data_IF_943688326989
#
_entry.id   IF_943688326989
#
_cell.length_a   1.000
_cell.length_b   1.000
_cell.length_c   1.000
_cell.angle_alpha   90.00
_cell.angle_beta   90.00
_cell.angle_gamma   90.00
#
_symmetry.space_group_name_H-M   'P 1'
#
loop_
_entity.id
_entity.type
_entity.pdbx_description
1 polymer ?
#
# COMPACT_ATOMS: atom_id res chain seq x y z
N UNK A 1 -12.00 36.12 -0.99
CA UNK A 1 -12.89 36.00 -0.73
C UNK A 1 -13.56 34.58 -0.76
N UNK A 2 -13.39 34.13 -2.03
CA UNK A 2 -12.94 32.41 -2.65
C UNK A 2 -11.83 31.74 -1.68
N UNK A 3 -10.76 32.38 -1.71
CA UNK A 3 -9.72 31.73 -1.20
C UNK A 3 -9.89 31.09 0.57
N UNK A 4 -10.34 32.30 0.90
CA UNK A 4 -10.97 32.01 2.37
C UNK A 4 -12.00 31.16 2.88
N UNK A 5 -13.12 30.69 1.93
CA UNK A 5 -14.00 29.91 1.80
C UNK A 5 -12.78 28.29 2.08
N UNK A 6 -12.33 28.27 0.95
CA UNK A 6 -11.74 27.56 0.58
C UNK A 6 -10.64 26.87 1.81
N UNK A 7 -9.84 27.61 2.45
CA UNK A 7 -9.65 27.29 3.72
C UNK A 7 -9.87 27.07 4.73
N UNK A 8 -11.40 27.54 4.97
CA UNK A 8 -11.74 26.96 5.86
C UNK A 8 -12.77 26.26 5.81
N UNK A 9 -12.99 25.46 4.56
CA UNK A 9 -13.22 24.06 3.94
C UNK A 9 -12.74 23.22 4.30
N UNK A 10 -11.09 23.34 3.96
CA UNK A 10 -10.39 22.60 4.78
C UNK A 10 -10.25 22.42 6.14
N UNK A 11 -9.95 23.22 7.06
CA UNK A 11 -10.07 23.14 7.96
C UNK A 11 -10.96 22.61 8.71
N UNK A 12 -12.51 22.61 8.29
CA UNK A 12 -13.58 22.16 8.51
C UNK A 12 -13.08 20.42 8.52
N UNK A 13 -13.00 20.19 7.31
CA UNK A 13 -12.15 18.70 6.67
C UNK A 13 -11.09 18.26 7.63
N UNK A 14 -10.45 18.73 8.37
CA UNK A 14 -9.54 18.74 8.81
C UNK A 14 -9.58 18.16 10.52
N UNK A 15 -10.60 18.74 11.16
CA UNK A 15 -11.02 18.71 12.16
C UNK A 15 -12.67 17.56 12.19
N UNK A 16 -13.14 17.53 11.23
CA UNK A 16 -14.04 16.09 10.90
C UNK A 16 -13.13 14.62 11.04
N UNK A 17 -12.07 14.74 9.90
CA UNK A 17 -11.08 13.43 10.27
C UNK A 17 -10.58 13.63 11.31
N UNK A 18 -10.13 14.48 12.32
CA UNK A 18 -9.78 14.34 13.46
C UNK A 18 -10.27 14.08 14.32
N UNK A 19 -11.48 14.23 14.79
CA UNK A 19 -12.90 13.77 15.50
C UNK A 19 -12.93 12.41 15.62
N UNK A 20 -13.01 11.56 14.07
CA UNK A 20 -13.24 10.40 13.42
C UNK A 20 -12.10 9.41 13.79
N UNK A 21 -10.77 10.47 13.77
CA UNK A 21 -9.59 8.99 14.21
C UNK A 21 -9.66 9.21 15.80
N UNK A 22 -10.10 10.14 16.59
CA UNK A 22 -10.38 10.42 17.65
C UNK A 22 -11.04 9.06 18.34
N UNK A 23 -12.47 9.14 17.83
CA UNK A 23 -13.84 8.26 18.15
C UNK A 23 -13.37 6.49 17.79
N UNK A 24 -11.92 6.15 16.99
CA UNK A 24 -11.58 4.91 17.22
C UNK A 24 -10.57 4.23 18.09
N UNK A 25 -10.22 5.35 19.26
CA UNK A 25 -10.02 4.49 20.19
C UNK A 25 -11.26 4.57 21.23
N UNK A 26 -12.53 5.19 20.92
CA UNK A 26 -13.07 4.91 21.94
C UNK A 26 -14.18 3.69 21.96
N UNK A 27 -14.30 3.14 22.95
CA UNK A 27 -15.26 2.09 22.90
C UNK A 27 -15.06 1.03 24.45
N UNK A 28 -16.50 0.64 24.56
CA UNK A 28 -16.41 -0.08 26.13
C UNK A 28 -15.66 -0.99 26.16
N UNK A 29 -15.49 -1.76 25.58
CA UNK A 29 -14.21 -2.90 25.35
C UNK A 29 -13.29 -3.20 24.57
N UNK A 30 -12.12 -2.92 24.98
CA UNK A 30 -11.17 -3.42 23.97
C UNK A 30 -10.87 -5.01 23.39
N UNK A 31 -10.95 -4.41 21.89
CA UNK A 31 -10.57 -5.08 21.64
C UNK A 31 -9.45 -5.87 20.81
N UNK A 32 -9.41 -7.03 20.83
CA UNK A 32 -8.31 -7.91 20.10
C UNK A 32 -7.68 -8.11 18.93
N UNK A 33 -6.50 -8.04 18.60
CA UNK A 33 -6.96 -8.76 17.12
C UNK A 33 -7.49 -10.51 17.11
N UNK A 34 -7.60 -10.34 15.75
CA UNK A 34 -8.60 -11.59 15.36
C UNK A 34 -7.18 -12.73 15.47
N UNK A 35 -7.25 -14.02 16.33
CA UNK A 35 -6.59 -15.04 16.29
C UNK A 35 -5.53 -15.50 15.27
N UNK A 36 -4.79 -14.53 14.30
CA UNK A 36 -3.98 -14.49 13.22
C UNK A 36 -2.86 -15.39 12.95
N UNK A 37 -2.43 -16.47 13.52
CA UNK A 37 -1.68 -17.68 13.56
C UNK A 37 -2.38 -18.33 13.14
N UNK A 38 -3.27 -19.17 13.33
CA UNK A 38 -4.13 -19.96 12.96
C UNK A 38 -4.78 -19.84 11.28
N UNK A 39 -4.02 -19.68 10.29
CA UNK A 39 -4.00 -19.98 8.81
C UNK A 39 -3.33 -19.38 8.04
N UNK A 40 -2.48 -18.54 8.33
CA UNK A 40 -1.46 -17.10 7.68
C UNK A 40 -0.31 -17.97 7.45
N UNK A 41 0.11 -18.63 5.55
CA UNK A 41 0.54 -19.23 4.97
C UNK A 41 1.99 -18.78 5.58
N UNK A 42 2.23 -17.74 5.91
CA UNK A 42 3.16 -17.25 6.11
C UNK A 42 4.05 -16.34 6.93
N UNK A 43 5.09 -16.62 8.22
CA UNK A 43 4.97 -15.82 9.24
C UNK A 43 6.81 -15.52 9.52
N UNK A 44 7.07 -14.28 9.63
CA UNK A 44 8.62 -13.84 10.02
C UNK A 44 9.11 -14.48 11.01
N UNK A 45 10.38 -15.00 11.01
CA UNK A 45 11.17 -15.40 12.34
C UNK A 45 11.03 -14.62 13.74
N UNK A 46 10.41 -15.11 14.59
CA UNK A 46 10.08 -14.54 15.99
C UNK A 46 8.85 -13.05 15.89
N UNK A 47 7.83 -13.12 15.05
CA UNK A 47 6.84 -13.00 14.99
C UNK A 47 5.75 -13.13 16.30
N UNK A 48 5.02 -12.30 16.94
CA UNK A 48 4.44 -12.65 17.94
C UNK A 48 3.29 -11.70 17.90
N UNK A 49 2.13 -12.07 17.87
CA UNK A 49 0.86 -11.07 17.57
C UNK A 49 0.78 -9.92 18.77
N UNK A 50 0.77 -9.01 18.38
CA UNK A 50 0.69 -7.43 19.56
C UNK A 50 -0.60 -7.62 19.90
N UNK A 51 -0.02 -7.21 21.44
CA UNK A 51 -1.33 -7.36 22.25
C UNK A 51 -1.32 -5.62 22.42
N UNK A 52 -3.05 -5.40 22.85
CA UNK A 52 -2.94 -4.04 22.84
C UNK A 52 -2.16 -3.51 24.29
N UNK A 53 -1.90 -2.31 24.07
CA UNK A 53 -0.71 -1.58 25.36
C UNK A 53 -1.19 -1.21 26.71
N UNK A 54 -2.82 -1.46 26.47
CA UNK A 54 -3.65 -1.10 27.71
C UNK A 54 -3.46 0.59 28.10
N UNK A 55 -2.92 1.26 26.92
CA UNK A 55 -2.72 3.04 27.00
C UNK A 55 -3.80 3.89 26.39
N UNK A 56 -5.09 3.32 26.45
CA UNK A 56 -6.10 4.15 25.88
C UNK A 56 -5.89 4.49 24.05
N UNK A 57 -4.82 3.76 23.43
CA UNK A 57 -4.65 4.01 22.09
C UNK A 57 -4.69 3.16 21.27
N UNK A 58 -5.14 2.17 21.47
CA UNK A 58 -5.50 0.66 20.70
C UNK A 58 -7.28 1.19 20.45
N UNK A 59 -7.15 0.56 19.17
CA UNK A 59 -8.58 0.83 18.78
C UNK A 59 -9.80 -0.35 19.83
N UNK A 60 -10.85 0.57 19.57
CA UNK A 60 -11.92 -0.19 20.24
C UNK A 60 -13.22 0.47 19.48
N UNK A 61 -13.12 0.76 18.00
CA UNK A 61 -14.43 1.24 17.37
C UNK A 61 -14.38 1.02 16.12
N UNK A 62 -14.34 0.22 15.67
CA UNK A 62 -14.12 -0.32 13.90
C UNK A 62 -14.98 0.16 13.10
N UNK A 63 -16.06 0.86 14.25
CA UNK A 63 -17.15 1.60 12.75
C UNK A 63 -16.28 3.07 12.22
N UNK A 64 -15.52 3.47 13.31
CA UNK A 64 -15.45 4.78 13.19
C UNK A 64 -14.22 4.57 12.39
N UNK A 65 -13.48 3.69 12.31
CA UNK A 65 -12.53 3.53 11.86
C UNK A 65 -12.55 2.85 10.17
N UNK A 66 -13.80 2.48 9.84
CA UNK A 66 -14.27 1.85 8.79
C UNK A 66 -15.19 3.22 7.89
N UNK A 67 -15.34 4.52 8.68
CA UNK A 67 -16.14 5.64 7.98
C UNK A 67 -14.40 6.17 7.22
N UNK A 68 -13.37 6.08 8.34
CA UNK A 68 -11.68 6.39 7.57
C UNK A 68 -11.61 6.07 6.25
N UNK A 69 -11.37 4.79 6.53
CA UNK A 69 -11.22 3.66 5.24
C UNK A 69 -12.64 3.92 3.81
N UNK A 70 -13.80 4.14 4.35
CA UNK A 70 -14.89 4.76 2.75
C UNK A 70 -14.47 5.84 2.91
N UNK A 71 -14.06 6.89 3.39
CA UNK A 71 -13.75 8.12 3.19
C UNK A 71 -12.76 7.96 2.15
N UNK A 72 -11.40 7.53 2.16
CA UNK A 72 -10.28 7.41 1.05
C UNK A 72 -10.84 6.75 0.21
N UNK A 73 -11.79 5.85 0.08
CA UNK A 73 -12.27 4.78 -0.79
C UNK A 73 -13.07 5.80 -2.08
N UNK A 74 -14.31 7.02 -1.30
CA UNK A 74 -14.87 7.77 -1.85
C UNK A 74 -14.08 9.58 -2.33
N UNK A 75 -13.04 9.36 -1.74
CA UNK A 75 -12.37 10.86 -1.90
C UNK A 75 -11.89 11.06 -3.34
N UNK A 76 -12.52 12.79 -3.70
CA UNK A 76 -11.93 13.09 -5.19
C UNK A 76 -11.18 14.17 -5.47
N UNK A 77 -10.59 14.52 -3.94
CA UNK A 77 -9.29 15.03 -3.63
C UNK A 77 -8.34 14.37 -3.61
N UNK A 78 -7.40 15.06 -3.59
CA UNK A 78 -6.09 14.69 -3.35
C UNK A 78 -5.65 15.05 -2.06
N UNK A 79 -5.94 16.39 -1.44
CA UNK A 79 -6.36 16.55 0.17
C UNK A 79 -6.82 15.85 0.86
N UNK A 80 -8.25 15.45 0.64
CA UNK A 80 -8.96 13.94 1.48
C UNK A 80 -7.96 12.80 1.93
N UNK A 81 -7.51 12.38 0.66
CA UNK A 81 -7.02 11.44 0.29
C UNK A 81 -6.22 11.45 1.45
N UNK A 82 -5.18 12.28 0.99
CA UNK A 82 -3.83 12.39 2.08
C UNK A 82 -3.94 12.43 3.28
N UNK A 83 -4.68 13.24 3.80
CA UNK A 83 -5.14 13.31 5.37
C UNK A 83 -5.55 12.41 5.88
N UNK A 84 -7.07 11.70 5.70
CA UNK A 84 -7.52 10.15 5.88
C UNK A 84 -6.34 9.13 6.04
N UNK A 85 -5.31 8.95 4.29
CA UNK A 85 -4.12 8.16 4.66
C UNK A 85 -3.49 8.54 6.31
N UNK A 86 -2.95 9.11 6.42
CA UNK A 86 -1.97 10.25 7.39
C UNK A 86 -3.01 9.83 8.74
N UNK A 87 -4.13 10.00 9.05
CA UNK A 87 -4.82 9.48 10.11
C UNK A 87 -4.92 8.03 10.22
N UNK A 88 -4.92 7.31 9.06
CA UNK A 88 -4.88 5.69 9.19
C UNK A 88 -3.51 5.24 9.66
N UNK A 89 -2.43 5.84 9.01
CA UNK A 89 -1.38 5.57 9.23
C UNK A 89 -0.77 5.87 10.78
N UNK A 90 -1.07 6.93 11.59
CA UNK A 90 -0.76 7.60 12.69
C UNK A 90 -2.07 6.57 13.77
N UNK A 91 -3.00 5.71 13.31
CA UNK A 91 -3.90 5.03 13.90
C UNK A 91 -3.09 3.77 14.14
N UNK A 92 -2.57 3.56 13.08
CA UNK A 92 -1.46 2.19 12.99
C UNK A 92 -0.36 2.19 13.96
N UNK A 93 0.10 3.44 13.40
CA UNK A 93 1.54 3.62 14.56
C UNK A 93 1.34 3.78 16.24
N UNK A 94 -0.11 4.23 16.58
CA UNK A 94 -0.32 4.45 17.98
C UNK A 94 -0.72 3.39 18.68
N UNK A 95 -0.34 2.05 18.16
CA UNK A 95 -0.29 0.89 18.81
C UNK A 95 0.01 -0.05 18.45
N UNK A 96 1.05 -1.12 18.65
CA UNK A 96 1.10 -2.25 17.40
C UNK A 96 0.09 -2.93 17.05
N UNK A 97 -0.68 -3.54 18.02
CA UNK A 97 -1.69 -4.34 17.92
C UNK A 97 -3.21 -3.54 16.67
N UNK A 98 -3.05 -2.27 16.48
CA UNK A 98 -3.88 -1.72 16.02
C UNK A 98 -4.38 -2.14 14.52
N UNK A 99 -2.82 -2.28 13.79
CA UNK A 99 -2.78 -3.14 12.55
C UNK A 99 -3.75 -4.30 12.61
N UNK A 100 -3.29 -5.43 13.46
CA UNK A 100 -3.83 -6.31 13.42
C UNK A 100 -5.40 -6.76 14.20
N UNK A 101 -5.87 -5.48 15.01
CA UNK A 101 -7.30 -5.61 15.31
C UNK A 101 -8.03 -5.08 13.65
N UNK A 102 -7.73 -4.43 13.45
CA UNK A 102 -8.40 -3.94 11.85
C UNK A 102 -8.18 -4.79 10.78
N UNK A 103 -7.45 -5.89 11.14
CA UNK A 103 -6.97 -6.62 9.73
C UNK A 103 -8.11 -6.96 8.93
N UNK A 104 -9.39 -7.68 9.55
CA UNK A 104 -10.61 -8.08 8.94
C UNK A 104 -11.03 -7.15 8.08
N UNK A 105 -10.51 -5.39 8.20
CA UNK A 105 -11.28 -4.42 7.38
C UNK A 105 -10.43 -4.70 5.95
N UNK A 106 -8.75 -5.48 5.87
CA UNK A 106 -8.84 -5.21 4.71
C UNK A 106 -7.95 -4.02 3.81
N UNK A 107 -7.91 -3.11 4.43
CA UNK A 107 -7.72 -1.50 4.52
C UNK A 107 -6.65 -1.19 3.55
N UNK A 108 -5.51 -2.01 3.92
CA UNK A 108 -4.81 -1.65 2.20
C UNK A 108 -4.63 -2.25 1.48
N UNK A 109 -5.42 -3.49 1.40
CA UNK A 109 -5.67 -4.49 0.39
C UNK A 109 -6.29 -3.64 -0.92
N UNK A 110 -7.89 -2.75 -0.37
CA UNK A 110 -8.46 -1.98 -0.93
C UNK A 110 -7.67 -0.95 -1.50
N UNK A 111 -7.03 -0.67 -0.51
CA UNK A 111 -6.46 0.65 -1.12
C UNK A 111 -5.24 0.83 -2.23
N UNK A 112 -4.68 -0.52 -2.81
CA UNK A 112 -4.07 -0.83 -3.86
C UNK A 112 -4.91 -0.63 -4.98
N UNK A 113 -6.08 -0.81 -4.98
CA UNK A 113 -6.83 -0.13 -6.83
C UNK A 113 -7.07 1.02 -6.31
N UNK A 114 -6.79 2.01 -5.71
CA UNK A 114 -6.83 3.07 -5.60
C UNK A 114 -6.06 3.98 -5.81
N UNK A 115 -4.97 3.93 -5.78
CA UNK A 115 -3.70 4.47 -5.30
C UNK A 115 -3.08 4.65 -6.64
N UNK A 116 -3.05 4.24 -7.50
CA UNK A 116 -2.81 4.55 -9.21
C UNK A 116 -3.23 5.28 -9.70
N UNK A 117 -4.44 6.20 -8.97
CA UNK A 117 -4.88 7.13 -9.43
C UNK A 117 -4.85 8.63 -9.02
N UNK A 118 -4.31 8.27 -7.49
CA UNK A 118 -4.01 9.63 -6.41
C UNK A 118 -2.58 9.10 -6.33
N UNK A 119 -1.16 10.35 -7.67
CA UNK A 119 0.04 10.05 -7.31
C UNK A 119 0.50 10.67 -5.85
N UNK A 120 0.17 11.80 -5.22
CA UNK A 120 0.18 12.06 -4.13
C UNK A 120 0.37 11.72 -2.73
N UNK A 121 -0.31 9.91 -2.91
CA UNK A 121 -0.69 9.48 -1.64
C UNK A 121 -0.19 7.86 -1.70
N UNK A 122 0.71 8.10 -3.02
CA UNK A 122 1.42 6.35 -3.54
C UNK A 122 2.47 6.22 -2.18
N UNK A 123 3.51 7.55 -2.37
CA UNK A 123 4.72 7.14 -1.36
C UNK A 123 4.41 6.41 0.44
N UNK A 124 3.61 7.33 0.39
CA UNK A 124 2.43 7.21 1.99
C UNK A 124 2.02 5.82 2.04
N UNK A 125 0.96 5.07 1.23
CA UNK A 125 0.41 3.63 0.88
C UNK A 125 1.77 2.96 1.33
N UNK A 126 2.87 3.19 0.49
CA UNK A 126 3.96 2.40 -0.11
C UNK A 126 4.64 2.14 1.61
N UNK A 127 4.87 3.34 2.41
CA UNK A 127 5.27 3.36 3.63
C UNK A 127 4.18 3.07 4.84
N UNK A 128 3.59 3.00 4.66
CA UNK A 128 2.78 1.90 5.11
C UNK A 128 2.56 0.09 5.15
N UNK A 129 3.16 -0.37 4.04
CA UNK A 129 3.49 -1.84 3.88
C UNK A 129 4.53 -1.87 4.18
N UNK A 130 5.23 -0.73 4.55
CA UNK A 130 6.65 -0.66 5.10
C UNK A 130 6.90 -1.07 6.75
N UNK A 131 5.66 -0.11 6.97
CA UNK A 131 5.50 -0.15 8.36
C UNK A 131 5.01 -1.74 8.90
N UNK A 132 4.25 -2.33 8.16
CA UNK A 132 3.65 -3.75 8.43
C UNK A 132 4.77 -4.63 8.27
N UNK A 133 5.75 -4.90 7.44
CA UNK A 133 6.83 -5.60 6.90
C UNK A 133 8.16 -5.52 8.10
N UNK A 134 8.51 -3.62 8.37
CA UNK A 134 9.77 -3.65 8.90
C UNK A 134 9.53 -3.49 10.79
N UNK A 135 8.62 -2.58 10.83
CA UNK A 135 8.02 -2.11 11.99
C UNK A 135 7.04 -3.68 13.03
N UNK A 136 6.07 -3.93 12.40
CA UNK A 136 5.53 -5.25 12.70
C UNK A 136 5.66 -6.71 12.59
N UNK A 137 7.06 -6.61 11.80
CA UNK A 137 7.58 -8.13 11.60
C UNK A 137 6.73 -8.98 11.05
N UNK A 138 5.76 -8.30 10.33
CA UNK A 138 4.66 -9.01 9.57
C UNK A 138 4.62 -9.41 8.11
N UNK A 139 3.99 -10.16 7.71
CA UNK A 139 4.00 -10.34 6.34
C UNK A 139 2.73 -10.60 5.54
N UNK A 140 2.16 -9.00 4.90
CA UNK A 140 1.34 -9.03 4.37
C UNK A 140 0.91 -9.50 3.12
N UNK A 141 0.36 -10.49 3.31
CA UNK A 141 -0.08 -11.72 2.16
C UNK A 141 -0.96 -11.08 1.17
N UNK A 142 -2.19 -10.56 2.09
CA UNK A 142 -3.47 -10.25 1.14
C UNK A 142 -3.02 -8.71 0.27
N UNK A 143 -1.81 -8.01 0.90
CA UNK A 143 -1.95 -6.82 0.20
C UNK A 143 -0.84 -6.65 -0.76
N UNK A 144 0.01 -7.64 -0.80
CA UNK A 144 0.82 -7.98 -1.43
C UNK A 144 -0.22 -8.74 -3.03
N UNK A 145 -0.86 -9.72 -2.61
CA UNK A 145 -1.61 -9.73 -3.73
C UNK A 145 -2.74 -8.50 -4.76
N UNK A 146 -2.86 -7.81 -3.89
CA UNK A 146 -3.48 -6.48 -4.32
C UNK A 146 -2.09 -5.26 -5.49
N UNK A 147 -0.93 -5.63 -4.89
CA UNK A 147 0.18 -4.75 -4.98
C UNK A 147 0.50 -5.74 -6.24
N UNK A 148 0.35 -7.23 -6.67
CA UNK A 148 0.97 -7.77 -7.73
C UNK A 148 0.16 -7.56 -9.32
N UNK A 149 -1.77 -6.93 -8.42
CA UNK A 149 -2.76 -7.18 -9.39
C UNK A 149 -2.18 -5.24 -10.36
N UNK A 150 -2.00 -4.51 -9.11
CA UNK A 150 -1.72 -2.97 -9.20
C UNK A 150 -0.95 -3.25 -10.12
N UNK A 151 0.24 -3.75 -10.25
CA UNK A 151 1.79 -4.06 -11.27
C UNK A 151 1.16 -4.83 -12.27
N UNK A 152 -0.13 -5.76 -12.71
CA UNK A 152 -0.11 -6.87 -13.93
C UNK A 152 -1.25 -5.26 -14.19
N UNK A 153 -1.65 -4.60 -13.66
CA UNK A 153 -2.54 -3.57 -14.93
C UNK A 153 -1.80 -2.61 -15.43
N UNK A 154 -0.77 -2.47 -15.29
CA UNK A 154 0.27 -1.68 -15.48
C UNK A 154 -0.28 -0.36 -15.75
N UNK A 155 -0.89 0.51 -15.09
CA UNK A 155 -1.90 1.77 -15.39
C UNK A 155 -1.22 3.02 -15.03
N UNK A 156 -0.18 2.78 -14.21
CA UNK A 156 1.07 3.81 -13.48
C UNK A 156 2.46 3.56 -13.64
N UNK A 157 3.61 4.28 -14.34
CA UNK A 157 5.03 4.02 -14.43
C UNK A 157 5.24 4.20 -13.06
N UNK A 158 5.28 5.13 -12.76
CA UNK A 158 5.70 6.27 -11.32
C UNK A 158 4.87 5.38 -10.22
N UNK A 159 3.73 4.91 -9.98
CA UNK A 159 3.27 4.11 -9.12
C UNK A 159 3.99 2.95 -9.26
N UNK A 160 3.86 2.00 -10.14
CA UNK A 160 4.47 0.40 -10.06
C UNK A 160 6.28 1.12 -9.91
N UNK A 161 6.89 1.89 -10.48
CA UNK A 161 8.37 1.96 -9.77
C UNK A 161 8.24 2.04 -7.89
N UNK A 162 7.38 2.74 -7.28
CA UNK A 162 6.91 2.37 -5.87
C UNK A 162 6.75 1.37 -5.70
N UNK A 163 6.34 0.92 -6.21
CA UNK A 163 5.90 -0.49 -5.95
C UNK A 163 6.94 -1.48 -5.95
N UNK A 164 7.80 -1.85 -7.03
CA UNK A 164 8.50 -2.56 -7.77
C UNK A 164 10.13 -2.33 -5.99
N UNK A 165 9.98 -1.20 -6.16
CA UNK A 165 11.12 -0.34 -5.03
C UNK A 165 11.15 -1.21 -3.62
N UNK A 166 9.66 -1.00 -3.42
CA UNK A 166 8.88 -1.34 -1.70
C UNK A 166 9.50 -2.97 -1.69
N UNK A 167 8.65 -3.81 -3.09
CA UNK A 167 8.96 -5.15 -2.90
C UNK A 167 10.57 -5.34 -3.16
N UNK A 168 11.67 -5.07 -3.64
CA UNK A 168 12.81 -4.96 -3.10
C UNK A 168 13.53 -4.99 -1.96
N UNK A 169 12.92 -3.97 -1.40
CA UNK A 169 13.08 -3.88 0.02
C UNK A 169 12.79 -5.11 0.64
N UNK A 170 11.56 -5.50 0.52
CA UNK A 170 11.16 -6.84 1.29
C UNK A 170 12.28 -7.91 0.88
N UNK A 171 12.15 -8.45 -0.10
CA UNK A 171 12.98 -9.49 -0.50
C UNK A 171 14.56 -9.60 -0.20
N UNK A 172 15.18 -8.16 0.00
CA UNK A 172 16.36 -7.72 0.82
C UNK A 172 16.26 -8.17 1.99
N UNK A 173 15.02 -7.98 3.08
CA UNK A 173 14.72 -7.84 4.06
C UNK A 173 14.54 -9.65 4.98
N UNK A 174 14.03 -9.89 4.04
CA UNK A 174 14.20 -11.40 4.66
C UNK A 174 14.08 -12.78 3.50
N UNK A 175 14.71 -14.14 3.50
CA UNK A 175 14.33 -15.13 2.13
C UNK A 175 13.10 -15.45 2.13
N UNK A 176 12.77 -15.45 3.06
CA UNK A 176 10.84 -16.07 3.11
C UNK A 176 9.85 -14.93 2.35
N UNK A 177 10.33 -13.82 1.82
CA UNK A 177 9.49 -12.97 0.76
C UNK A 177 10.36 -13.96 -0.54
N UNK A 178 11.21 -14.49 -1.09
CA UNK A 178 11.27 -15.86 -2.19
C UNK A 178 10.13 -16.26 -2.40
N UNK A 179 9.70 -17.08 -0.92
CA UNK A 179 8.36 -18.02 -1.77
C UNK A 179 7.17 -17.27 -1.48
N UNK A 180 7.32 -16.61 -0.58
CA UNK A 180 5.94 -15.61 -0.39
C UNK A 180 5.21 -14.70 -2.08
N UNK A 181 6.74 -14.34 -2.73
CA UNK A 181 6.46 -13.86 -4.61
C UNK A 181 6.27 -14.62 -4.85
N UNK A 182 6.27 -15.68 -4.62
CA UNK A 182 5.83 -16.78 -5.88
C UNK A 182 4.50 -17.17 -5.60
N UNK A 183 4.47 -17.06 -4.22
CA UNK A 183 3.05 -17.84 -4.06
C UNK A 183 1.71 -16.81 -3.77
N UNK A 184 1.67 -15.71 -4.36
CA UNK A 184 1.29 -14.41 -4.48
C UNK A 184 1.24 -14.17 -5.75
N UNK A 185 1.96 -14.48 -6.75
CA UNK A 185 2.12 -14.10 -7.83
C UNK A 185 2.97 -13.06 -8.59
N UNK A 186 3.65 -12.70 -7.62
CA UNK A 186 4.62 -11.49 -8.18
C UNK A 186 5.68 -11.63 -9.08
N UNK A 187 6.27 -13.25 -8.79
CA UNK A 187 7.09 -13.59 -9.90
C UNK A 187 6.83 -13.11 -11.45
N UNK A 188 5.68 -14.07 -11.62
CA UNK A 188 4.98 -13.97 -12.71
C UNK A 188 5.04 -12.24 -13.55
N UNK A 189 4.60 -11.55 -12.13
CA UNK A 189 4.10 -10.28 -12.82
C UNK A 189 5.44 -9.58 -13.17
N UNK A 190 6.18 -9.36 -12.35
CA UNK A 190 7.76 -8.85 -12.89
C UNK A 190 8.35 -9.64 -13.74
N UNK A 191 8.68 -10.92 -14.45
CA UNK A 191 8.68 -11.38 -15.77
C UNK A 191 7.62 -10.83 -16.67
N UNK A 192 6.27 -10.46 -16.68
CA UNK A 192 5.63 -9.97 -17.52
C UNK A 192 5.97 -8.43 -18.10
N UNK A 193 5.99 -8.03 -16.18
CA UNK A 193 6.69 -6.13 -17.06
C UNK A 193 7.96 -6.09 -17.47
N UNK A 194 9.05 -7.27 -17.93
CA UNK A 194 10.15 -7.36 -18.64
C UNK A 194 10.04 -7.79 -19.90
N UNK A 195 9.16 -8.55 -20.43
CA UNK A 195 8.60 -8.93 -21.33
C UNK A 195 7.88 -7.31 -22.31
N UNK A 196 7.02 -6.87 -21.48
CA UNK A 196 6.60 -5.63 -22.02
C UNK A 196 7.46 -4.88 -22.46
N UNK A 197 8.23 -4.13 -21.79
CA UNK A 197 9.69 -3.42 -21.75
C UNK A 197 10.13 -3.75 -22.87
N UNK A 198 10.78 -5.49 -23.04
CA UNK A 198 11.51 -5.78 -24.28
C UNK A 198 10.67 -5.99 -25.40
N UNK A 199 9.49 -6.07 -25.57
CA UNK A 199 8.66 -5.43 -27.07
C UNK A 199 8.53 -4.53 -27.19
N UNK A 200 8.50 -3.46 -26.54
CA UNK A 200 9.17 -2.00 -26.72
C UNK A 200 10.71 -1.50 -27.44
N UNK A 201 11.04 -2.35 -27.20
CA UNK A 201 12.66 -2.37 -27.69
C UNK A 201 12.81 -2.88 -28.77
N UNK A 202 12.29 -3.71 -29.10
CA UNK A 202 12.14 -4.53 -30.81
C UNK A 202 11.28 -4.04 -31.61
N UNK A 203 10.38 -3.82 -31.06
CA UNK A 203 9.54 -2.25 -32.33
C UNK A 203 8.58 -1.33 -31.55
N UNK A 204 9.38 -0.36 -31.06
CA UNK A 204 8.88 1.10 -30.66
C UNK A 204 7.32 1.42 -31.58
N UNK A 205 7.33 0.92 -32.70
CA UNK A 205 6.36 1.80 -33.26
C UNK A 205 4.61 0.92 -33.52
N UNK A 206 4.88 -0.22 -32.86
CA UNK A 206 3.81 -1.14 -32.42
C UNK A 206 3.41 -0.96 -31.35
N UNK A 207 4.30 -0.99 -30.00
CA UNK A 207 3.94 -0.54 -28.91
C UNK A 207 3.23 0.34 -28.43
N UNK A 208 3.86 1.69 -29.30
CA UNK A 208 3.20 3.25 -28.68
C UNK A 208 1.51 3.09 -28.86
N UNK A 209 0.95 2.38 -29.64
CA UNK A 209 -0.16 1.77 -29.90
C UNK A 209 -1.34 0.81 -28.98
N UNK A 210 -0.42 0.38 -28.51
CA UNK A 210 -1.40 -0.64 -27.22
C UNK A 210 -1.11 0.45 -26.18
N UNK A 211 -0.16 1.22 -25.71
CA UNK A 211 -0.02 2.10 -24.44
C UNK A 211 -0.98 3.09 -24.72
N UNK A 212 -1.00 3.73 -25.61
CA UNK A 212 -2.11 5.03 -25.86
C UNK A 212 -1.77 6.22 -24.99
N UNK A 213 -0.36 6.99 -25.02
CA UNK A 213 0.29 7.75 -24.69
C UNK A 213 0.50 8.71 -25.26
N UNK A 214 0.18 10.41 -25.37
CA UNK A 214 0.43 11.40 -26.42
C UNK A 214 2.28 11.95 -25.41
N UNK A 215 2.69 11.60 -24.67
CA UNK A 215 3.85 12.41 -24.14
C UNK A 215 4.97 11.10 -24.17
N UNK A 216 5.54 11.14 -25.35
CA UNK A 216 7.02 10.28 -25.99
C UNK A 216 8.24 9.89 -24.98
N UNK A 217 8.36 11.33 -24.44
CA UNK A 217 9.66 11.52 -23.68
C UNK A 217 9.76 10.71 -22.29
N UNK A 218 9.08 11.48 -21.43
CA UNK A 218 8.72 11.15 -19.78
C UNK A 218 7.88 9.66 -19.83
N UNK A 219 7.01 9.13 -20.25
CA UNK A 219 7.11 8.28 -20.38
C UNK A 219 8.12 6.98 -20.96
N UNK A 220 8.99 7.27 -21.40
CA UNK A 220 10.10 6.28 -21.91
C UNK A 220 11.22 6.33 -20.52
N UNK A 221 11.49 7.16 -20.52
CA UNK A 221 12.44 7.26 -19.06
C UNK A 221 12.14 6.74 -17.81
N UNK A 222 10.35 6.61 -17.25
CA UNK A 222 9.99 5.78 -16.39
C UNK A 222 9.49 4.08 -16.74
N UNK A 223 9.34 3.76 -18.05
CA UNK A 223 9.43 2.60 -18.36
C UNK A 223 10.52 2.38 -18.43
N UNK A 224 11.80 2.69 -18.77
CA UNK A 224 13.40 2.37 -18.03
C UNK A 224 13.62 2.04 -17.08
N UNK A 225 13.14 3.09 -16.19
CA UNK A 225 13.37 2.84 -14.54
C UNK A 225 12.66 1.59 -14.12
N UNK A 226 11.36 1.81 -14.66
CA UNK A 226 10.71 0.65 -14.09
C UNK A 226 11.63 -0.76 -14.31
N UNK A 227 11.77 -1.01 -15.79
CA UNK A 227 12.60 -1.82 -16.01
C UNK A 227 13.87 -2.54 -15.17
N UNK A 228 15.07 -1.35 -14.90
CA UNK A 228 15.61 -1.67 -14.21
C UNK A 228 15.58 -2.24 -13.01
N UNK A 229 14.57 -1.15 -12.40
CA UNK A 229 14.60 -1.97 -10.53
C UNK A 229 13.51 -3.41 -10.83
N UNK A 230 12.91 -4.36 -11.63
CA UNK A 230 12.36 -5.22 -11.83
C UNK A 230 13.33 -6.37 -12.30
N UNK A 231 14.56 -5.85 -13.14
CA UNK A 231 15.75 -6.70 -13.32
C UNK A 231 16.55 -6.84 -12.13
N UNK A 232 16.62 -5.75 -11.35
CA UNK A 232 17.36 -5.75 -10.28
C UNK A 232 16.63 -7.06 -9.02
N UNK A 233 15.27 -6.46 -9.07
CA UNK A 233 14.46 -7.33 -8.36
C UNK A 233 14.48 -9.14 -8.53
N UNK A 234 14.30 -9.02 -9.55
CA UNK A 234 14.29 -10.95 -10.32
C UNK A 234 15.86 -11.17 -10.34
N UNK A 235 16.93 -10.36 -10.20
CA UNK A 235 18.14 -10.61 -10.05
C UNK A 235 18.28 -11.28 -7.87
N UNK A 236 17.67 -10.30 -7.52
CA UNK A 236 17.86 -10.93 -5.76
C UNK A 236 17.11 -12.02 -5.65
N UNK A 237 15.78 -12.18 -6.40
CA UNK A 237 15.16 -12.84 -6.15
C UNK A 237 15.27 -14.37 -6.99
N UNK A 238 16.28 -14.42 -7.43
CA UNK A 238 16.76 -15.70 -8.34
C UNK A 238 19.05 -15.98 -8.24
N UNK A 239 19.09 -15.01 -7.30
CA UNK A 239 20.74 -15.42 -7.24
C UNK A 239 20.64 -16.11 -5.65
N UNK A 240 19.84 -16.16 -4.57
CA UNK A 240 19.95 -16.30 -3.59
C UNK A 240 19.18 -17.62 -3.01
#
# INVERSE_FOLDING_TARGET
>A
LEQAKENESKDALKDLVNLITSLTTYGVNELKPAGLTTGAPFLLPGFVVPQPAGKGLSVRNIQSFSVLQNAFLKAKTSYLAHMILDAIMNIYMSDNANYFILESQHTLSQFAEKITKLPDVQVKYFEMLELVVFSLNYIPCKELISVSILLKSNASFSCSIFATKTLLKFIRHHHIFKDVFKEVGLLEVMVTLLHKYAAVLKDPAQAYIEQGCTTANQSTEEQRQLALVVMETLTVLLHG
#
